data_IF_257989347612
#
_entry.id   IF_257989347612
#
_cell.length_a   1.000
_cell.length_b   1.000
_cell.length_c   1.000
_cell.angle_alpha   90.00
_cell.angle_beta   90.00
_cell.angle_gamma   90.00
#
_symmetry.space_group_name_H-M   'P 1'
#
loop_
_entity.id
_entity.type
_entity.pdbx_description
1 polymer ?
#
# COMPACT_ATOMS: atom_id res chain seq x y z
N UNK A 1 38.56 -22.24 -17.12
CA UNK A 1 36.88 -21.53 -16.96
C UNK A 1 36.79 -20.69 -18.11
N UNK A 2 37.61 -19.53 -18.66
CA UNK A 2 37.52 -18.53 -19.60
C UNK A 2 37.75 -18.93 -20.72
N UNK A 3 38.70 -19.85 -21.27
CA UNK A 3 38.24 -20.27 -22.67
C UNK A 3 36.82 -21.08 -22.57
N UNK A 4 36.38 -22.10 -21.56
CA UNK A 4 35.06 -22.61 -22.10
C UNK A 4 33.32 -21.70 -22.23
N UNK A 5 33.86 -20.83 -21.36
CA UNK A 5 32.84 -19.62 -21.38
C UNK A 5 32.87 -19.21 -22.46
N UNK A 6 34.20 -18.55 -23.29
CA UNK A 6 34.44 -17.70 -24.46
C UNK A 6 33.64 -18.99 -25.45
N UNK A 7 33.68 -20.24 -25.55
CA UNK A 7 33.10 -20.57 -26.97
C UNK A 7 31.83 -20.86 -26.68
N UNK A 8 31.19 -20.96 -25.91
CA UNK A 8 29.67 -21.04 -25.27
C UNK A 8 29.25 -20.23 -25.86
N UNK A 9 30.00 -18.67 -25.82
CA UNK A 9 29.32 -17.63 -25.97
C UNK A 9 29.82 -17.45 -27.78
N UNK A 10 30.73 -17.68 -28.24
CA UNK A 10 30.61 -17.55 -29.92
C UNK A 10 29.99 -18.56 -30.62
N UNK A 11 29.75 -20.10 -29.85
CA UNK A 11 29.25 -21.22 -30.22
C UNK A 11 27.25 -20.11 -30.52
N UNK A 12 27.18 -19.62 -29.14
CA UNK A 12 25.53 -18.99 -29.19
C UNK A 12 25.63 -17.53 -29.67
N UNK A 13 26.22 -16.71 -30.08
CA UNK A 13 26.46 -15.92 -31.02
C UNK A 13 26.30 -16.45 -32.48
N UNK A 14 27.03 -17.96 -33.07
CA UNK A 14 26.67 -18.06 -33.93
C UNK A 14 25.74 -18.36 -34.78
N UNK A 15 24.81 -18.80 -33.58
CA UNK A 15 23.87 -19.95 -33.56
C UNK A 15 22.09 -18.46 -33.90
N UNK A 16 22.06 -17.79 -33.07
CA UNK A 16 21.03 -16.60 -33.47
C UNK A 16 21.17 -16.37 -34.35
N UNK A 17 20.42 -16.31 -35.42
CA UNK A 17 19.65 -16.01 -36.73
C UNK A 17 19.69 -14.55 -36.63
N UNK A 18 20.14 -13.88 -37.85
CA UNK A 18 19.69 -12.12 -37.63
C UNK A 18 18.24 -11.89 -37.72
N UNK A 19 17.33 -12.73 -38.43
CA UNK A 19 15.92 -12.66 -37.79
C UNK A 19 15.54 -12.83 -36.64
N UNK A 20 16.09 -13.78 -35.47
CA UNK A 20 15.77 -13.76 -34.42
C UNK A 20 16.18 -12.73 -33.12
N UNK A 21 17.76 -11.82 -34.00
CA UNK A 21 17.58 -10.69 -33.30
C UNK A 21 16.54 -9.46 -33.04
N UNK A 22 16.18 -9.71 -34.81
CA UNK A 22 14.84 -8.68 -35.15
C UNK A 22 14.19 -8.85 -34.76
N UNK A 23 13.26 -10.06 -34.36
CA UNK A 23 12.19 -10.17 -34.12
C UNK A 23 11.77 -10.03 -32.40
N UNK A 24 13.39 -10.55 -31.46
CA UNK A 24 13.67 -10.08 -30.07
C UNK A 24 13.46 -8.65 -29.86
N UNK A 25 14.08 -7.83 -31.10
CA UNK A 25 14.05 -6.43 -30.81
C UNK A 25 12.83 -5.57 -31.26
N UNK A 26 11.81 -6.21 -32.34
CA UNK A 26 10.47 -5.86 -32.28
C UNK A 26 10.08 -6.22 -31.61
N UNK A 27 9.77 -7.27 -30.44
CA UNK A 27 9.27 -7.80 -29.42
C UNK A 27 9.67 -6.92 -28.44
N UNK A 28 10.35 -6.67 -28.59
CA UNK A 28 11.22 -5.83 -27.21
C UNK A 28 10.57 -4.18 -27.11
N UNK A 29 11.07 -3.76 -28.84
CA UNK A 29 10.53 -2.39 -28.79
C UNK A 29 8.78 -2.61 -29.12
N UNK A 30 8.13 -3.23 -29.18
CA UNK A 30 6.62 -3.58 -29.18
C UNK A 30 5.90 -3.03 -27.49
N UNK A 31 7.07 -3.93 -26.59
CA UNK A 31 6.79 -4.39 -25.42
C UNK A 31 6.81 -3.00 -24.56
N UNK A 32 8.16 -2.59 -25.09
CA UNK A 32 8.69 -1.24 -24.72
C UNK A 32 7.48 0.01 -25.02
N UNK A 33 6.86 0.24 -26.45
CA UNK A 33 6.03 0.85 -26.63
C UNK A 33 4.67 0.79 -25.89
N UNK A 34 4.20 0.07 -25.39
CA UNK A 34 2.82 -0.66 -25.04
C UNK A 34 3.04 -0.29 -23.53
N UNK A 35 4.29 -0.46 -22.67
CA UNK A 35 4.71 -0.06 -21.54
C UNK A 35 4.42 1.65 -21.47
N UNK A 36 5.34 1.99 -22.12
CA UNK A 36 5.48 3.60 -22.57
C UNK A 36 4.11 4.10 -22.75
N UNK A 37 3.51 3.95 -23.41
CA UNK A 37 2.25 3.78 -23.92
C UNK A 37 1.00 3.75 -23.51
N UNK A 38 1.22 3.01 -22.33
CA UNK A 38 0.48 3.04 -21.15
C UNK A 38 0.46 4.00 -19.67
N UNK A 39 2.28 3.90 -20.16
CA UNK A 39 2.52 5.06 -18.78
C UNK A 39 2.41 6.66 -19.65
N UNK A 40 2.49 6.78 -20.58
CA UNK A 40 2.03 7.97 -21.42
C UNK A 40 0.60 8.39 -21.19
N UNK A 41 -0.69 6.96 -21.32
CA UNK A 41 -2.25 7.08 -21.09
C UNK A 41 -2.25 7.88 -19.44
N UNK A 42 -1.57 6.80 -18.26
CA UNK A 42 -1.75 6.92 -16.93
C UNK A 42 -1.23 8.80 -16.52
N UNK A 43 -0.34 8.65 -17.15
CA UNK A 43 0.46 10.53 -17.19
C UNK A 43 -0.62 11.47 -17.75
N UNK A 44 -1.01 10.91 -18.75
CA UNK A 44 -2.08 11.93 -19.52
C UNK A 44 -3.35 11.89 -19.30
N UNK A 45 -3.93 10.86 -18.54
CA UNK A 45 -4.89 10.87 -17.33
C UNK A 45 -5.23 11.89 -16.15
N UNK A 46 -3.85 12.49 -15.84
CA UNK A 46 -3.71 13.30 -14.78
C UNK A 46 -3.34 14.87 -15.41
N UNK A 47 -3.70 15.21 -16.67
CA UNK A 47 -3.65 16.26 -17.24
C UNK A 47 -5.00 16.83 -17.34
N UNK A 48 -5.54 18.09 -16.69
CA UNK A 48 -7.17 18.32 -16.15
C UNK A 48 -7.35 19.48 -18.00
N UNK A 49 -8.18 18.67 -18.86
CA UNK A 49 -8.34 18.90 -19.89
C UNK A 49 -9.52 18.08 -20.49
N UNK A 50 -10.68 18.60 -21.00
CA UNK A 50 -11.47 18.85 -22.06
C UNK A 50 -11.69 17.62 -23.23
N UNK A 51 -13.06 17.25 -23.35
CA UNK A 51 -13.27 15.83 -24.38
C UNK A 51 -12.36 15.79 -25.72
N UNK A 52 -11.06 16.82 -25.59
CA UNK A 52 -10.40 16.52 -26.89
C UNK A 52 -9.63 15.46 -26.54
N UNK A 53 -9.22 15.52 -24.96
CA UNK A 53 -8.48 14.49 -24.77
C UNK A 53 -9.30 13.23 -24.79
N UNK A 54 -10.51 12.75 -24.54
CA UNK A 54 -10.76 11.71 -24.97
C UNK A 54 -11.15 11.34 -26.24
N UNK A 55 -11.32 11.74 -26.94
CA UNK A 55 -10.86 11.66 -28.77
C UNK A 55 -9.74 11.20 -28.58
N UNK A 56 -8.78 11.87 -28.56
CA UNK A 56 -7.13 11.54 -29.09
C UNK A 56 -7.16 10.66 -28.15
N UNK A 57 -7.30 10.06 -27.07
CA UNK A 57 -7.32 8.68 -26.25
C UNK A 57 -7.70 7.38 -27.11
N UNK A 58 -8.64 7.87 -27.41
CA UNK A 58 -10.03 6.73 -28.14
C UNK A 58 -9.04 6.34 -29.44
N UNK A 59 -8.81 7.30 -30.30
CA UNK A 59 -8.28 7.48 -31.69
C UNK A 59 -6.98 6.52 -31.40
N UNK A 60 -6.00 7.24 -30.29
CA UNK A 60 -4.57 6.20 -30.10
C UNK A 60 -4.40 4.80 -29.54
N UNK A 61 -5.64 4.52 -28.82
CA UNK A 61 -6.08 2.93 -28.34
C UNK A 61 -6.41 2.54 -29.95
N UNK A 62 -6.91 2.83 -30.59
CA UNK A 62 -7.89 2.08 -31.68
C UNK A 62 -6.61 1.83 -32.83
N UNK A 63 -5.27 2.83 -32.87
CA UNK A 63 -4.31 2.90 -33.74
C UNK A 63 -3.29 1.71 -33.20
N UNK A 64 -3.01 1.62 -31.93
CA UNK A 64 -2.47 0.65 -31.57
C UNK A 64 -3.05 -0.68 -31.70
N UNK A 65 -4.65 -0.80 -31.46
CA UNK A 65 -4.77 -2.35 -31.98
C UNK A 65 -4.75 -2.73 -33.37
N UNK A 66 -5.44 -1.59 -34.42
CA UNK A 66 -5.01 -1.74 -35.41
C UNK A 66 -3.67 -1.85 -36.03
N UNK A 67 -2.08 -1.37 -35.53
CA UNK A 67 -1.20 -1.66 -35.80
C UNK A 67 -1.14 -3.53 -34.91
N UNK A 68 -1.33 -3.94 -34.00
CA UNK A 68 -1.28 -5.59 -33.51
C UNK A 68 -2.25 -6.54 -34.47
N UNK A 69 -3.26 -5.55 -35.13
CA UNK A 69 -3.70 -6.45 -36.10
C UNK A 69 -2.80 -6.74 -37.55
N UNK A 70 -2.27 -5.56 -37.79
CA UNK A 70 -1.96 -5.50 -39.17
C UNK A 70 -0.07 -6.06 -39.01
N UNK A 71 0.32 -6.27 -37.69
CA UNK A 71 1.69 -7.11 -37.28
C UNK A 71 1.15 -8.59 -37.32
N UNK A 72 -0.06 -8.80 -36.87
CA UNK A 72 -0.87 -10.38 -37.06
C UNK A 72 -0.34 -10.75 -37.70
N UNK A 73 -1.31 -10.15 -39.60
CA UNK A 73 -1.52 -10.46 -40.14
C UNK A 73 -0.40 -10.51 -41.61
N UNK A 74 0.33 -9.80 -41.16
CA UNK A 74 2.10 -9.96 -41.88
C UNK A 74 2.95 -11.06 -41.55
N UNK A 75 2.73 -11.49 -39.99
CA UNK A 75 3.59 -12.55 -39.28
C UNK A 75 2.39 -14.15 -39.78
N UNK A 76 1.38 -13.51 -40.11
CA UNK A 76 0.54 -15.27 -41.04
C UNK A 76 0.68 -15.02 -42.31
N UNK A 77 0.74 -13.91 -42.67
CA UNK A 77 1.29 -13.91 -44.19
C UNK A 77 2.43 -14.88 -44.61
N UNK A 78 3.55 -14.29 -43.92
CA UNK A 78 5.08 -14.51 -43.96
C UNK A 78 4.84 -15.95 -43.38
N UNK A 79 4.24 -16.66 -42.55
CA UNK A 79 3.82 -17.91 -42.41
C UNK A 79 3.34 -18.93 -43.72
N UNK A 80 2.37 -18.33 -43.95
CA UNK A 80 1.55 -19.32 -44.87
C UNK A 80 2.65 -19.11 -46.42
N UNK A 81 3.27 -18.31 -46.96
CA UNK A 81 4.14 -18.05 -47.91
C UNK A 81 5.11 -18.77 -47.59
N UNK A 82 5.96 -19.24 -46.67
CA UNK A 82 7.36 -19.60 -46.27
C UNK A 82 6.78 -21.22 -45.96
N UNK A 83 5.50 -21.91 -45.97
CA UNK A 83 5.03 -23.03 -45.59
C UNK A 83 4.20 -24.33 -46.61
N UNK A 84 4.52 -23.06 -48.20
CA UNK A 84 4.10 -23.90 -49.26
C UNK A 84 5.23 -25.33 -49.36
N UNK A 85 4.65 -26.42 -49.42
CA UNK A 85 5.89 -27.35 -49.40
C UNK A 85 6.16 -27.71 -51.22
N UNK A 86 8.00 -27.62 -50.82
CA UNK A 86 8.27 -27.71 -52.51
C UNK A 86 7.65 -28.81 -53.19
N UNK A 87 7.58 -27.84 -54.72
CA UNK A 87 7.12 -28.05 -55.75
C UNK A 87 7.44 -29.45 -56.39
N UNK A 88 6.27 -30.84 -56.80
CA UNK A 88 7.18 -31.95 -56.82
C UNK A 88 7.83 -32.02 -58.09
N UNK A 89 9.42 -32.20 -57.96
CA UNK A 89 10.31 -32.46 -58.69
C UNK A 89 10.09 -33.31 -60.28
N UNK A 90 10.22 -32.49 -61.53
CA UNK A 90 9.67 -33.74 -62.18
C UNK A 90 10.25 -34.76 -62.60
N UNK A 91 9.79 -35.72 -62.90
CA UNK A 91 9.26 -36.81 -63.33
C UNK A 91 10.26 -37.17 -64.45
N UNK A 92 11.33 -37.83 -64.18
CA UNK A 92 12.32 -38.16 -65.24
C UNK A 92 11.78 -39.36 -66.07
N UNK A 93 11.41 -38.77 -67.17
CA UNK A 93 10.80 -39.69 -68.32
C UNK A 93 12.35 -40.86 -68.93
N UNK A 94 12.05 -41.99 -67.81
CA UNK A 94 13.25 -42.84 -68.68
C UNK A 94 12.75 -43.59 -70.04
N UNK A 95 14.01 -43.01 -70.96
CA UNK A 95 13.46 -43.93 -72.56
C UNK A 95 14.57 -45.00 -72.70
N UNK A 96 13.76 -46.06 -72.42
CA UNK A 96 14.49 -47.56 -72.94
C UNK A 96 13.21 -48.55 -72.39
N UNK A 97 11.91 -48.79 -73.67
CA UNK A 97 11.57 -49.95 -73.32
C UNK A 97 10.73 -50.19 -74.66
N UNK A 98 11.98 -50.64 -75.27
CA UNK A 98 11.71 -52.44 -75.82
C UNK A 98 10.55 -52.98 -76.90
N UNK A 99 11.19 -52.88 -77.99
CA UNK A 99 10.52 -53.76 -79.44
C UNK A 99 10.13 -55.42 -79.04
N UNK A 100 9.11 -55.68 -79.89
CA UNK A 100 8.67 -56.90 -79.61
C UNK A 100 9.69 -57.73 -79.75
N UNK A 101 9.46 -59.38 -79.67
CA UNK A 101 10.52 -60.29 -80.42
C UNK A 101 9.89 -60.86 -81.07
N UNK A 102 10.40 -61.74 -82.24
CA UNK A 102 9.96 -63.08 -83.23
C UNK A 102 9.89 -64.09 -82.47
N UNK A 103 9.48 -65.33 -82.56
CA UNK A 103 9.30 -66.59 -82.59
C UNK A 103 10.26 -66.99 -82.94
N UNK A 104 11.03 -68.29 -82.07
CA UNK A 104 11.62 -69.29 -82.72
C UNK A 104 12.76 -69.84 -82.22
N UNK A 105 12.46 -71.01 -81.20
CA UNK A 105 13.65 -72.12 -80.75
C UNK A 105 14.30 -72.12 -79.65
N UNK A 106 13.74 -73.24 -79.18
CA UNK A 106 15.13 -74.12 -77.92
C UNK A 106 15.64 -73.93 -77.25
N UNK A 107 15.28 -74.49 -75.97
CA UNK A 107 15.88 -75.24 -74.98
C UNK A 107 17.27 -75.49 -74.94
N UNK A 108 18.25 -75.18 -74.25
CA UNK A 108 18.46 -76.26 -73.09
C UNK A 108 19.50 -75.66 -72.14
N UNK A 109 19.73 -76.81 -71.09
CA UNK A 109 20.50 -76.22 -69.50
C UNK A 109 22.05 -75.58 -69.79
N UNK A 110 21.97 -75.63 -69.06
CA UNK A 110 24.02 -75.62 -68.13
C UNK A 110 23.81 -74.10 -66.56
N UNK A 111 23.97 -74.96 -65.84
CA UNK A 111 24.52 -75.15 -64.42
C UNK A 111 25.47 -73.57 -64.32
N UNK A 112 25.15 -73.66 -62.93
CA UNK A 112 26.50 -73.08 -61.96
C UNK A 112 27.92 -71.99 -62.42
N UNK A 113 28.00 -71.75 -61.16
CA UNK A 113 28.88 -71.38 -60.55
C UNK A 113 29.85 -69.65 -60.23
N UNK A 114 29.67 -68.92 -59.29
CA UNK A 114 30.53 -68.67 -58.64
C UNK A 114 31.47 -67.27 -58.91
N UNK A 115 30.98 -66.18 -57.86
CA UNK A 115 32.12 -65.38 -57.02
C UNK A 115 32.47 -64.43 -57.84
N UNK A 116 33.23 -63.19 -56.51
CA UNK A 116 33.73 -61.83 -56.77
C UNK A 116 33.28 -60.86 -57.68
N UNK A 117 33.05 -59.64 -56.94
CA UNK A 117 33.66 -58.73 -55.71
C UNK A 117 33.77 -57.37 -55.69
N UNK A 118 33.05 -56.50 -55.37
CA UNK A 118 32.95 -54.99 -55.55
C UNK A 118 32.58 -54.19 -54.15
N UNK A 119 33.67 -53.48 -53.42
CA UNK A 119 33.61 -52.54 -53.14
C UNK A 119 32.83 -51.46 -53.34
N UNK A 120 32.03 -51.13 -52.16
CA UNK A 120 31.86 -49.68 -52.76
C UNK A 120 31.39 -48.84 -51.41
N UNK A 121 31.60 -47.89 -51.14
CA UNK A 121 31.25 -47.20 -49.70
C UNK A 121 29.69 -46.77 -49.52
N UNK A 122 29.15 -46.87 -48.60
CA UNK A 122 27.92 -46.33 -48.03
C UNK A 122 28.67 -45.52 -46.78
N UNK A 123 28.35 -44.34 -46.09
CA UNK A 123 28.45 -43.67 -45.40
C UNK A 123 27.39 -43.92 -44.24
N UNK A 124 27.78 -43.93 -43.01
CA UNK A 124 27.12 -44.63 -42.23
C UNK A 124 25.47 -43.49 -41.94
N UNK A 125 24.61 -44.24 -42.46
CA UNK A 125 22.92 -42.93 -41.72
C UNK A 125 23.24 -42.83 -40.18
N UNK A 126 23.79 -41.13 -39.72
CA UNK A 126 23.58 -41.44 -38.71
C UNK A 126 22.12 -40.69 -38.05
N UNK A 127 21.27 -41.54 -37.92
CA UNK A 127 20.14 -40.74 -37.06
C UNK A 127 20.32 -39.45 -35.99
N UNK A 128 20.66 -38.81 -36.20
CA UNK A 128 20.22 -37.72 -35.33
C UNK A 128 18.83 -36.96 -35.06
N UNK A 129 18.36 -38.00 -34.13
CA UNK A 129 16.92 -37.31 -33.67
C UNK A 129 17.05 -35.84 -33.22
N UNK A 130 15.97 -34.86 -33.95
CA UNK A 130 15.48 -33.48 -33.61
C UNK A 130 15.69 -33.34 -31.96
N UNK A 131 17.11 -33.36 -31.09
CA UNK A 131 17.05 -32.37 -30.08
C UNK A 131 16.52 -31.19 -30.32
N UNK A 132 15.18 -30.90 -29.56
CA UNK A 132 14.24 -29.92 -29.37
C UNK A 132 15.08 -28.90 -29.16
N UNK A 133 15.25 -27.79 -30.21
CA UNK A 133 15.63 -26.46 -30.32
C UNK A 133 14.91 -25.75 -29.42
N UNK A 134 14.92 -25.81 -27.75
CA UNK A 134 14.22 -24.58 -27.15
C UNK A 134 14.47 -23.50 -27.65
N UNK A 135 13.93 -23.09 -28.43
CA UNK A 135 13.80 -21.43 -29.08
C UNK A 135 13.91 -20.54 -27.65
N UNK A 136 15.13 -19.87 -27.50
CA UNK A 136 15.73 -18.90 -26.58
C UNK A 136 14.80 -17.81 -26.44
N UNK A 137 14.21 -17.68 -27.53
CA UNK A 137 12.97 -16.63 -27.93
C UNK A 137 12.13 -15.82 -26.79
N UNK A 138 11.28 -17.18 -26.16
CA UNK A 138 10.49 -17.00 -24.61
C UNK A 138 11.02 -16.76 -23.83
N UNK A 139 12.31 -17.31 -23.64
CA UNK A 139 12.96 -17.19 -22.62
C UNK A 139 13.38 -15.83 -22.35
N UNK A 140 13.75 -14.91 -23.12
CA UNK A 140 14.54 -13.67 -23.37
C UNK A 140 13.30 -13.00 -22.90
N UNK A 141 12.18 -12.82 -23.68
CA UNK A 141 10.74 -12.48 -23.55
C UNK A 141 10.10 -12.44 -22.44
N UNK A 142 10.23 -13.15 -21.34
CA UNK A 142 10.12 -13.69 -20.34
C UNK A 142 10.95 -12.93 -19.06
N UNK A 143 11.85 -13.07 -19.20
CA UNK A 143 13.21 -11.89 -18.52
C UNK A 143 12.73 -10.79 -18.27
N UNK A 144 12.30 -10.10 -19.72
CA UNK A 144 11.82 -8.42 -19.60
C UNK A 144 10.53 -8.06 -19.37
N UNK A 145 9.54 -9.28 -19.42
CA UNK A 145 8.46 -9.28 -19.06
C UNK A 145 8.27 -9.19 -17.47
N UNK A 146 8.94 -10.13 -16.77
CA UNK A 146 8.27 -10.28 -15.43
C UNK A 146 8.89 -9.21 -14.60
N UNK A 147 10.25 -8.08 -14.49
CA UNK A 147 10.36 -6.89 -14.15
C UNK A 147 9.25 -6.10 -14.63
N UNK A 148 8.72 -6.29 -15.71
CA UNK A 148 7.71 -5.03 -15.79
C UNK A 148 6.46 -5.22 -15.37
N UNK A 149 6.28 -6.91 -15.47
CA UNK A 149 4.95 -7.04 -14.55
C UNK A 149 5.08 -6.75 -12.90
N UNK A 150 5.93 -6.77 -12.31
CA UNK A 150 6.27 -6.76 -11.11
C UNK A 150 6.87 -5.03 -10.54
N UNK A 151 7.03 -4.31 -11.39
CA UNK A 151 6.94 -2.65 -11.21
C UNK A 151 5.35 -2.56 -11.61
N UNK A 152 4.89 -2.97 -12.58
CA UNK A 152 3.57 -2.52 -12.48
C UNK A 152 2.60 -3.32 -11.34
N UNK A 153 2.63 -4.03 -10.67
CA UNK A 153 1.97 -4.56 -9.36
C UNK A 153 2.57 -4.07 -8.31
N UNK A 154 3.95 -3.45 -7.82
CA UNK A 154 4.24 -2.67 -7.26
C UNK A 154 3.79 -1.09 -6.87
N UNK A 155 3.45 -0.46 -8.55
CA UNK A 155 2.83 0.75 -8.59
C UNK A 155 1.35 0.85 -8.34
N UNK A 156 0.71 -0.20 -8.38
CA UNK A 156 -0.73 -0.51 -8.41
C UNK A 156 -1.06 -0.89 -6.77
N UNK A 157 0.01 -1.67 -6.23
CA UNK A 157 0.42 -2.05 -4.40
C UNK A 157 0.10 -0.55 -3.58
N UNK A 158 1.23 0.22 -4.39
CA UNK A 158 1.74 1.50 -3.64
C UNK A 158 0.35 2.61 -4.00
N UNK A 159 0.05 2.98 -5.36
CA UNK A 159 -0.68 4.01 -5.18
C UNK A 159 -2.53 3.49 -5.33
N UNK A 160 -2.94 2.48 -5.80
CA UNK A 160 -4.19 2.53 -5.73
C UNK A 160 -4.79 1.10 -5.18
N UNK A 161 -3.64 0.21 -4.55
CA UNK A 161 -4.37 -1.21 -3.23
C UNK A 161 -5.10 -0.09 -2.30
N UNK A 162 -4.73 1.07 -2.00
CA UNK A 162 -5.27 1.44 -0.18
C UNK A 162 -6.53 2.24 -0.83
N UNK A 163 -6.88 2.73 -1.88
CA UNK A 163 -7.91 3.04 -1.90
C UNK A 163 -8.62 2.24 -2.86
N UNK A 164 -8.48 0.83 -3.02
CA UNK A 164 -9.33 -0.06 -3.48
C UNK A 164 -9.67 -0.96 -2.82
N UNK A 165 -8.52 -1.16 -2.38
CA UNK A 165 -8.72 -2.52 -0.94
C UNK A 165 -9.06 -2.05 0.21
N UNK A 166 -8.76 -1.09 0.91
CA UNK A 166 -9.31 -0.56 2.01
C UNK A 166 -9.81 0.81 1.79
N UNK A 167 -11.01 0.82 2.38
CA UNK A 167 -12.26 1.84 2.67
C UNK A 167 -12.07 2.28 4.07
N UNK A 168 -11.26 1.36 4.95
CA UNK A 168 -11.56 2.01 6.75
C UNK A 168 -12.32 1.86 7.19
N UNK A 169 -13.75 1.47 6.88
CA UNK A 169 -15.25 1.87 7.41
C UNK A 169 -15.13 1.20 8.54
N UNK A 170 -14.41 -0.15 8.80
CA UNK A 170 -14.38 -0.84 10.33
C UNK A 170 -13.11 -0.68 10.97
N UNK A 171 -12.65 0.63 11.37
CA UNK A 171 -11.50 1.17 12.30
C UNK A 171 -12.07 1.41 13.20
N UNK A 172 -11.57 1.41 14.32
CA UNK A 172 -12.36 1.98 15.60
C UNK A 172 -10.87 2.48 16.11
N UNK A 173 -10.95 3.68 16.80
CA UNK A 173 -10.06 4.06 17.50
C UNK A 173 -10.68 4.96 18.69
N UNK A 174 -9.70 5.29 19.90
CA UNK A 174 -9.48 5.58 21.02
C UNK A 174 -8.13 6.64 21.06
N UNK A 175 -8.45 7.58 21.53
CA UNK A 175 -7.32 8.31 21.51
C UNK A 175 -7.36 9.76 22.46
N UNK A 176 -6.87 10.24 23.44
CA UNK A 176 -6.02 11.42 24.33
C UNK A 176 -5.87 12.42 23.05
N UNK A 177 -6.17 13.86 23.12
CA UNK A 177 -6.00 14.92 22.70
C UNK A 177 -5.50 16.09 24.01
N UNK A 178 -6.33 17.51 23.62
CA UNK A 178 -6.08 18.12 25.02
C UNK A 178 -5.87 17.71 26.29
N UNK A 179 -5.41 17.81 27.27
CA UNK A 179 -4.93 17.55 28.68
C UNK A 179 -4.65 18.82 29.57
N UNK A 180 -5.23 19.06 30.73
CA UNK A 180 -4.88 19.68 31.46
C UNK A 180 -4.65 19.84 33.04
N UNK A 181 -4.49 19.93 33.95
CA UNK A 181 -3.53 19.56 35.25
C UNK A 181 -5.30 18.74 35.90
N UNK A 182 -6.73 18.82 35.52
CA UNK A 182 -7.27 18.62 36.02
C UNK A 182 -8.68 17.99 35.12
N UNK A 183 -8.34 18.38 33.62
CA UNK A 183 -9.37 17.72 32.67
C UNK A 183 -8.36 17.05 31.22
N UNK A 184 -8.96 15.95 30.68
CA UNK A 184 -8.64 15.45 29.57
C UNK A 184 -9.69 15.44 28.19
N UNK A 185 -9.45 15.61 27.14
CA UNK A 185 -10.11 15.30 25.67
C UNK A 185 -9.69 13.83 25.41
N UNK A 186 -11.08 12.99 25.20
CA UNK A 186 -11.08 12.39 24.81
C UNK A 186 -11.84 11.65 23.63
N UNK A 187 -11.09 11.32 22.38
CA UNK A 187 -11.57 10.90 20.81
C UNK A 187 -12.05 10.27 20.57
N UNK A 188 -13.47 9.64 19.96
CA UNK A 188 -13.37 8.23 19.99
C UNK A 188 -14.44 7.48 18.81
N UNK A 189 -14.07 6.77 17.68
CA UNK A 189 -14.84 6.36 16.96
C UNK A 189 -15.17 4.65 16.67
N UNK A 190 -16.24 4.77 16.52
CA UNK A 190 -16.57 3.26 16.69
C UNK A 190 -17.68 2.69 15.81
N UNK A 191 -17.59 2.58 14.21
CA UNK A 191 -18.97 2.29 13.05
C UNK A 191 -19.57 0.77 13.65
N UNK A 192 -19.27 0.08 14.29
CA UNK A 192 -19.78 -1.25 15.07
C UNK A 192 -20.36 -1.40 15.86
N UNK A 193 -20.96 -0.28 16.88
CA UNK A 193 -21.22 -0.26 18.38
C UNK A 193 -22.26 0.96 18.18
N UNK A 194 -23.46 0.70 18.86
CA UNK A 194 -24.18 1.41 19.13
C UNK A 194 -23.96 2.17 20.27
N UNK A 195 -23.30 1.61 21.10
CA UNK A 195 -22.79 2.84 22.65
C UNK A 195 -21.79 2.57 22.88
N UNK A 196 -20.89 2.88 23.72
CA UNK A 196 -19.36 3.00 24.17
C UNK A 196 -19.44 3.21 25.44
N UNK A 197 -18.73 2.28 26.75
CA UNK A 197 -18.47 2.85 27.55
C UNK A 197 -17.01 3.85 27.80
N UNK A 198 -16.88 4.79 28.40
CA UNK A 198 -15.89 5.31 28.60
C UNK A 198 -15.37 4.85 30.33
N UNK A 199 -14.05 4.43 30.01
CA UNK A 199 -13.16 3.70 31.76
C UNK A 199 -12.39 4.56 31.89
N UNK A 200 -11.59 4.82 32.77
CA UNK A 200 -10.55 5.81 33.71
C UNK A 200 -9.83 4.37 34.87
N UNK A 201 -8.65 4.87 34.93
CA UNK A 201 -7.36 4.34 36.05
C UNK A 201 -6.54 4.54 36.36
N UNK A 202 -6.31 5.15 37.28
CA UNK A 202 -4.78 5.52 37.56
C UNK A 202 -4.01 5.08 37.77
N UNK A 203 -2.65 5.08 36.99
CA UNK A 203 -1.64 4.27 37.24
C UNK A 203 -0.92 5.11 38.26
N UNK A 204 -0.24 4.95 39.53
CA UNK A 204 0.19 5.16 40.77
C UNK A 204 1.64 5.32 40.02
N UNK A 205 1.51 6.74 40.71
CA UNK A 205 3.09 7.80 40.21
C UNK A 205 4.49 7.14 40.27
N UNK A 206 4.75 5.69 40.15
CA UNK A 206 5.78 4.68 40.35
C UNK A 206 6.65 5.08 39.13
N UNK A 207 7.67 5.94 39.68
CA UNK A 207 9.30 6.10 38.51
C UNK A 207 9.64 4.21 37.90
N UNK A 208 8.84 2.99 37.97
CA UNK A 208 9.49 1.91 37.89
C UNK A 208 8.56 1.42 37.02
N UNK A 209 7.54 1.84 36.76
CA UNK A 209 6.87 1.22 35.31
C UNK A 209 7.82 0.69 34.34
N UNK A 210 8.97 -0.08 34.16
CA UNK A 210 9.61 -0.29 33.36
C UNK A 210 8.75 -0.24 32.11
N UNK A 211 9.44 0.10 30.74
CA UNK A 211 8.65 0.11 29.88
C UNK A 211 7.96 -1.17 29.19
N UNK A 212 8.49 -2.33 29.44
CA UNK A 212 7.46 -3.53 29.08
C UNK A 212 6.55 -3.26 30.05
N UNK A 213 6.38 -3.35 31.25
CA UNK A 213 5.11 -3.38 31.79
C UNK A 213 3.97 -2.44 31.38
N UNK A 214 4.67 -1.34 30.80
CA UNK A 214 3.70 -0.23 30.50
C UNK A 214 3.51 -0.63 28.81
N UNK A 215 3.96 -1.57 28.30
CA UNK A 215 3.42 -2.07 26.79
C UNK A 215 2.27 -3.27 26.81
N UNK A 216 2.97 -3.47 27.87
CA UNK A 216 1.79 -5.08 28.94
C UNK A 216 -0.10 -3.97 28.54
N UNK A 217 0.43 -3.27 29.62
CA UNK A 217 -0.71 -2.49 30.43
C UNK A 217 -1.46 -2.17 28.95
N UNK A 218 -1.03 -1.10 27.97
CA UNK A 218 -1.67 -0.60 26.62
C UNK A 218 -1.98 -1.84 25.83
N UNK A 219 -1.59 -3.37 25.81
CA UNK A 219 -1.92 -4.06 24.81
C UNK A 219 -1.89 -5.47 25.53
N UNK A 220 -3.39 -5.42 25.98
CA UNK A 220 -3.65 -6.68 27.00
C UNK A 220 -3.71 -7.69 25.93
N UNK A 221 -2.83 -8.84 26.12
CA UNK A 221 -3.48 -9.94 25.65
C UNK A 221 -5.36 -9.85 25.85
N UNK A 222 -5.67 -10.67 24.40
CA UNK A 222 -7.01 -10.59 23.83
C UNK A 222 -7.95 -11.75 24.78
N UNK A 223 -7.47 -12.32 25.72
CA UNK A 223 -8.27 -13.07 26.85
C UNK A 223 -9.11 -12.71 28.05
N UNK A 224 -8.89 -10.88 28.32
CA UNK A 224 -9.60 -10.92 29.13
C UNK A 224 -10.81 -10.52 28.73
N UNK A 225 -11.96 -11.39 28.89
CA UNK A 225 -13.29 -11.40 29.00
C UNK A 225 -14.12 -10.68 29.41
N UNK A 226 -13.88 -9.34 29.08
CA UNK A 226 -14.52 -8.03 29.98
C UNK A 226 -15.83 -8.46 30.30
N UNK A 227 -16.51 -10.19 31.43
CA UNK A 227 -17.56 -10.31 31.81
C UNK A 227 -17.74 -9.55 32.91
N UNK A 228 -16.92 -9.00 34.15
CA UNK A 228 -16.94 -8.00 35.15
C UNK A 228 -16.98 -6.84 34.72
N UNK A 229 -16.73 -6.43 34.00
CA UNK A 229 -15.53 -5.06 34.10
C UNK A 229 -16.79 -3.68 33.43
N UNK A 230 -17.65 -3.89 33.67
CA UNK A 230 -18.99 -2.96 33.74
C UNK A 230 -19.15 -2.21 34.93
N UNK A 231 -18.96 -2.78 35.91
CA UNK A 231 -19.39 -2.35 37.27
C UNK A 231 -18.50 -1.21 37.07
N UNK A 232 -19.32 -0.10 38.09
CA UNK A 232 -19.01 1.39 38.92
C UNK A 232 -17.53 1.35 39.11
N UNK A 233 -16.68 0.07 39.48
CA UNK A 233 -15.11 0.07 40.08
C UNK A 233 -15.00 -1.64 39.52
N UNK A 234 -15.25 -1.89 38.56
CA UNK A 234 -14.48 -3.01 37.82
C UNK A 234 -12.81 -3.08 38.03
N UNK A 235 -12.34 -4.15 38.58
CA UNK A 235 -11.04 -4.81 39.36
C UNK A 235 -10.70 -5.16 37.82
N UNK A 236 -9.04 -4.77 37.43
CA UNK A 236 -8.39 -5.58 36.32
C UNK A 236 -7.31 -6.58 37.35
N UNK A 237 -8.07 -8.01 37.57
CA UNK A 237 -7.04 -8.80 38.93
C UNK A 237 -5.41 -8.61 38.07
N UNK A 238 -5.50 -8.63 37.31
CA UNK A 238 -4.31 -9.47 36.63
C UNK A 238 -2.81 -7.95 36.73
N UNK A 239 -3.75 -7.28 36.95
CA UNK A 239 -2.79 -5.99 36.48
C UNK A 239 -2.86 -5.31 38.14
N UNK A 240 -3.85 -5.48 39.19
CA UNK A 240 -4.41 -4.03 39.84
C UNK A 240 -4.73 -3.05 39.68
N UNK A 241 -5.30 -2.82 38.76
CA UNK A 241 -5.88 -1.40 38.06
C UNK A 241 -7.02 -1.44 38.72
N UNK A 242 -7.66 -0.55 39.46
CA UNK A 242 -9.20 -0.08 39.38
C UNK A 242 -9.67 0.74 38.37
N UNK A 243 -10.16 0.27 37.84
CA UNK A 243 -11.46 0.90 36.72
C UNK A 243 -12.26 1.36 37.06
N UNK A 244 -12.67 2.96 37.15
CA UNK A 244 -14.13 3.89 37.03
C UNK A 244 -14.28 4.11 35.87
N UNK A 245 -15.88 3.45 35.86
CA UNK A 245 -16.92 4.31 35.02
C UNK A 245 -16.82 5.33 34.78
N UNK A 246 -16.45 5.96 33.57
CA UNK A 246 -17.12 7.68 33.59
C UNK A 246 -18.27 7.71 32.75
N UNK A 247 -18.80 7.14 31.90
CA UNK A 247 -20.04 7.47 30.95
C UNK A 247 -19.82 7.17 29.51
N UNK A 248 -21.04 6.83 29.27
CA UNK A 248 -21.48 5.91 27.98
C UNK A 248 -21.41 7.02 26.73
N UNK A 249 -20.85 6.52 25.60
CA UNK A 249 -20.80 7.62 24.42
C UNK A 249 -21.76 6.93 23.31
N UNK A 250 -22.47 6.99 22.43
CA UNK A 250 -23.08 6.64 21.52
C UNK A 250 -22.71 7.24 20.25
N UNK A 251 -22.14 6.56 19.28
CA UNK A 251 -21.31 7.03 18.15
C UNK A 251 -22.46 7.60 17.00
N UNK A 252 -21.81 8.58 16.87
CA UNK A 252 -22.63 10.04 15.97
C UNK A 252 -22.41 9.23 14.52
N UNK A 253 -22.98 8.83 13.90
CA UNK A 253 -23.46 7.98 12.11
C UNK A 253 -23.33 9.82 11.15
N UNK A 254 -23.62 11.01 11.84
CA UNK A 254 -23.36 11.74 11.19
C UNK A 254 -21.89 12.96 11.38
N UNK A 255 -21.54 11.99 12.11
CA UNK A 255 -19.87 12.72 11.85
C UNK A 255 -18.70 11.21 11.86
N UNK A 256 -19.14 10.63 11.20
CA UNK A 256 -18.61 9.16 10.93
C UNK A 256 -18.48 8.48 11.78
N UNK A 257 -19.15 8.37 13.22
CA UNK A 257 -19.10 7.57 14.33
C UNK A 257 -18.07 7.87 15.50
N UNK A 258 -17.96 9.33 15.04
CA UNK A 258 -16.96 10.02 16.00
C UNK A 258 -16.97 10.91 16.78
N UNK A 259 -16.70 10.76 18.44
CA UNK A 259 -17.38 11.85 19.14
C UNK A 259 -16.00 12.54 19.87
N UNK A 260 -16.36 12.92 20.53
CA UNK A 260 -15.52 14.02 21.66
C UNK A 260 -16.43 13.68 23.10
N UNK A 261 -15.57 13.58 24.16
CA UNK A 261 -15.91 13.58 25.56
C UNK A 261 -15.17 13.84 26.49
N UNK A 262 -15.07 15.01 27.36
CA UNK A 262 -13.86 15.71 28.38
C UNK A 262 -14.20 14.75 29.61
N UNK A 263 -12.95 14.39 30.21
CA UNK A 263 -12.41 13.76 31.60
C UNK A 263 -12.88 14.68 32.05
N UNK A 264 -12.98 15.34 33.37
CA UNK A 264 -13.09 15.68 34.69
C UNK A 264 -12.52 15.42 35.70
N UNK A 265 -12.49 16.61 36.60
CA UNK A 265 -11.28 16.18 38.22
C UNK A 265 -10.77 15.24 38.37
N UNK A 266 -9.81 15.26 37.18
CA UNK A 266 -8.17 14.70 37.20
C UNK A 266 -7.25 15.43 38.40
N UNK A 267 -6.44 14.32 38.71
CA UNK A 267 -5.87 14.95 39.91
C UNK A 267 -3.95 15.27 38.91
N UNK A 268 -3.42 16.73 39.65
CA UNK A 268 -2.42 17.49 38.81
C UNK A 268 -0.80 15.92 38.80
N UNK A 269 -0.43 16.18 37.42
CA UNK A 269 0.87 15.23 37.73
C UNK A 269 0.70 13.63 37.35
N UNK A 270 -0.35 13.29 37.19
CA UNK A 270 -0.94 11.77 37.42
C UNK A 270 -0.88 11.44 36.35
N UNK A 271 -0.58 9.84 36.07
CA UNK A 271 -0.71 8.66 34.86
C UNK A 271 -1.92 8.16 35.46
N UNK A 272 -2.36 8.46 34.00
CA UNK A 272 -3.70 7.85 33.61
C UNK A 272 -3.99 6.29 32.42
N UNK A 273 -4.51 5.65 32.67
CA UNK A 273 -4.97 4.90 31.49
C UNK A 273 -6.64 5.48 30.79
N UNK A 274 -7.01 5.23 29.59
CA UNK A 274 -8.47 5.69 29.30
C UNK A 274 -8.76 4.23 28.44
N UNK A 275 -9.49 3.62 28.78
CA UNK A 275 -10.48 2.72 27.54
C UNK A 275 -11.41 2.81 27.12
N UNK A 276 -12.13 2.41 25.53
CA UNK A 276 -13.13 2.87 25.73
C UNK A 276 -13.71 1.27 25.23
N UNK A 277 -14.78 0.77 25.89
CA UNK A 277 -15.66 -0.72 25.90
C UNK A 277 -16.38 -1.06 24.93
N UNK A 278 -16.75 -1.91 24.22
CA UNK A 278 -17.98 -1.57 23.29
C UNK A 278 -18.82 -2.93 23.91
N UNK A 279 -20.19 -2.43 23.33
CA UNK A 279 -20.95 -3.10 23.47
C UNK A 279 -21.88 -3.98 22.77
N UNK A 280 -21.72 -4.99 22.30
CA UNK A 280 -22.29 -6.21 21.10
C UNK A 280 -23.62 -6.56 21.13
N UNK A 281 -24.61 -5.71 20.73
CA UNK A 281 -25.82 -6.06 20.36
C UNK A 281 -26.02 -7.91 20.60
N UNK A 282 -26.77 -8.45 21.28
CA UNK A 282 -26.73 -9.88 21.36
C UNK A 282 -26.13 -10.69 21.91
N UNK A 283 -24.96 -10.30 22.41
CA UNK A 283 -23.59 -11.32 23.04
C UNK A 283 -23.44 -10.54 24.62
N UNK A 284 -23.13 -10.86 25.60
CA UNK A 284 -22.75 -11.05 27.16
C UNK A 284 -21.31 -10.75 26.54
N UNK A 285 -20.83 -10.70 25.63
CA UNK A 285 -19.25 -10.19 25.50
C UNK A 285 -18.87 -8.81 25.28
N UNK A 286 -18.17 -8.12 25.85
CA UNK A 286 -17.51 -6.75 25.71
C UNK A 286 -16.81 -6.42 24.99
N UNK A 287 -15.74 -6.05 24.69
CA UNK A 287 -14.52 -5.39 23.81
C UNK A 287 -14.14 -4.38 23.96
N UNK A 288 -12.70 -4.34 24.45
CA UNK A 288 -11.76 -3.35 24.35
C UNK A 288 -11.69 -2.51 23.10
N UNK A 289 -11.47 -1.77 23.03
CA UNK A 289 -11.33 -1.10 21.72
C UNK A 289 -9.89 -0.86 21.64
N UNK A 290 -9.06 -0.34 22.60
CA UNK A 290 -7.72 0.00 22.84
C UNK A 290 -7.52 1.04 24.26
N UNK A 291 -6.12 0.82 24.64
CA UNK A 291 -6.27 1.80 26.16
C UNK A 291 -5.09 2.89 25.40
N UNK A 292 -5.64 3.94 26.12
CA UNK A 292 -4.45 5.02 25.87
C UNK A 292 -4.18 5.50 27.46
N UNK A 293 -2.71 5.72 27.56
CA UNK A 293 -1.66 5.97 28.61
C UNK A 293 -1.60 7.92 28.29
N UNK A 294 -1.94 8.62 29.02
CA UNK A 294 -1.48 10.08 29.46
C UNK A 294 -1.25 10.54 30.92
N UNK A 295 -0.24 11.76 30.95
CA UNK A 295 -0.32 12.48 32.17
C UNK A 295 -0.41 13.35 32.36
N UNK A 296 -1.52 13.89 33.04
CA UNK A 296 -1.89 15.74 33.54
C UNK A 296 -0.85 16.39 33.78
N UNK A 297 -1.26 17.41 33.04
CA UNK A 297 0.01 18.79 33.62
C UNK A 297 0.10 18.79 35.14
N UNK A 298 1.05 19.65 35.38
CA UNK A 298 1.64 20.16 37.05
C UNK A 298 0.20 20.71 36.82
N UNK A 299 0.31 20.80 38.22
CA UNK A 299 -0.55 21.61 39.12
C UNK A 299 -0.27 23.42 38.75
N UNK A 300 -1.34 24.22 38.14
CA UNK A 300 -1.13 25.87 37.61
C UNK A 300 -0.03 26.71 38.81
N UNK A 301 1.14 27.22 38.40
CA UNK A 301 2.27 27.88 39.72
C UNK A 301 1.04 28.82 40.44
N UNK A 302 1.32 28.40 41.38
CA UNK A 302 1.10 29.83 42.00
C UNK A 302 2.02 30.90 41.80
N UNK A 303 1.18 32.28 41.10
CA UNK A 303 2.18 33.27 40.44
C UNK A 303 2.87 33.80 41.52
N UNK A 304 2.24 33.76 43.06
CA UNK A 304 3.12 34.50 43.88
C UNK A 304 4.53 34.20 44.65
N UNK A 305 4.74 32.92 43.89
CA UNK A 305 6.12 31.87 43.68
C UNK A 305 6.69 31.92 42.79
N UNK A 306 6.77 32.60 42.12
CA UNK A 306 7.62 32.15 40.80
C UNK A 306 9.01 31.14 40.73
N UNK A 307 9.66 31.23 41.90
CA UNK A 307 10.80 30.54 42.47
C UNK A 307 10.79 29.03 42.25
N UNK A 308 9.54 28.50 42.02
CA UNK A 308 9.14 27.29 42.18
C UNK A 308 8.93 26.48 40.89
N UNK A 309 9.37 27.55 40.35
CA UNK A 309 7.96 27.59 38.85
C UNK A 309 8.88 26.93 37.74
N UNK A 310 9.29 25.76 37.72
CA UNK A 310 9.43 25.11 36.01
C UNK A 310 9.25 23.73 36.39
N UNK A 311 8.50 23.84 35.22
CA UNK A 311 8.13 22.32 34.51
C UNK A 311 8.66 21.76 33.73
N UNK A 312 9.72 20.64 33.84
CA UNK A 312 10.43 20.24 31.89
C UNK A 312 9.13 19.52 31.84
N UNK A 313 9.16 19.31 30.47
CA UNK A 313 8.24 17.99 29.48
C UNK A 313 9.32 18.10 28.78
N UNK A 314 9.13 16.63 27.99
CA UNK A 314 9.80 16.35 26.62
C UNK A 314 8.35 16.43 25.63
N UNK A 315 8.56 16.93 24.44
CA UNK A 315 7.28 16.74 23.45
C UNK A 315 8.07 16.34 22.11
N UNK A 316 7.63 16.14 21.17
CA UNK A 316 7.97 15.36 19.57
C UNK A 316 7.13 16.72 19.04
N UNK A 317 7.72 16.86 17.68
CA UNK A 317 6.49 17.64 16.30
C UNK A 317 7.24 16.64 15.12
N UNK A 318 6.13 17.08 13.93
CA UNK A 318 6.81 15.93 13.19
C UNK A 318 5.38 16.58 11.91
N UNK A 319 5.41 16.51 11.15
CA UNK A 319 4.57 16.87 9.99
C UNK A 319 4.63 15.44 9.20
N UNK A 320 3.98 15.60 7.38
CA UNK A 320 3.94 14.87 6.31
C UNK A 320 4.48 13.71 6.36
N UNK A 321 3.13 12.66 6.56
CA UNK A 321 2.83 11.44 6.41
C UNK A 321 2.27 10.77 5.35
N UNK A 322 2.95 9.88 5.07
CA UNK A 322 2.04 9.66 3.67
C UNK A 322 2.75 7.66 4.05
N UNK A 323 1.40 7.11 3.76
CA UNK A 323 1.48 5.66 4.62
C UNK A 323 1.81 4.70 3.05
N UNK A 324 2.86 4.18 3.80
CA UNK A 324 3.41 3.03 3.07
C UNK A 324 4.72 3.81 2.33
N UNK A 325 5.22 5.38 2.38
CA UNK A 325 6.43 5.86 2.41
C UNK A 325 7.80 5.52 3.19
N UNK A 326 8.50 5.20 2.85
CA UNK A 326 9.28 4.83 1.30
C UNK A 326 7.88 3.28 1.17
N UNK A 327 8.44 3.13 0.05
CA UNK A 327 7.73 2.00 -0.45
C UNK A 327 7.71 0.43 0.14
N UNK A 328 6.90 0.12 0.57
CA UNK A 328 7.53 -1.58 1.25
C UNK A 328 6.02 -2.13 0.48
N UNK A 329 6.66 -3.41 -0.47
CA UNK A 329 5.50 -4.30 -0.72
C UNK A 329 4.60 -4.71 0.39
N UNK A 330 3.30 -4.79 -0.14
CA UNK A 330 2.09 -5.46 0.69
C UNK A 330 1.68 -4.94 2.08
N UNK A 331 2.89 -3.59 2.46
CA UNK A 331 2.22 -2.90 3.73
C UNK A 331 2.00 -1.45 3.91
N UNK A 332 1.01 -1.40 2.90
CA UNK A 332 -0.39 -0.41 2.46
C UNK A 332 -0.24 0.85 3.68
N UNK A 333 -0.38 0.73 4.92
CA UNK A 333 -1.10 1.35 5.72
C UNK A 333 0.07 1.32 6.66
N UNK A 334 1.81 0.74 6.46
CA UNK A 334 2.31 1.19 7.50
C UNK A 334 3.15 3.02 7.22
N UNK A 335 3.47 3.17 8.29
CA UNK A 335 3.72 4.93 8.60
C UNK A 335 5.01 4.49 9.81
N UNK A 336 6.16 4.42 8.78
CA UNK A 336 7.61 4.13 9.79
C UNK A 336 8.27 5.29 10.62
N UNK A 337 7.93 6.68 10.20
CA UNK A 337 8.16 7.62 11.36
C UNK A 337 7.29 7.64 12.62
N UNK A 338 6.14 7.38 11.85
CA UNK A 338 5.25 6.85 13.79
C UNK A 338 5.99 6.07 14.43
N UNK A 339 6.17 5.03 13.93
CA UNK A 339 6.58 3.97 14.92
C UNK A 339 8.09 4.14 15.09
N UNK A 340 8.55 4.67 14.85
CA UNK A 340 9.92 5.39 15.62
C UNK A 340 9.95 6.64 16.61
N UNK A 341 8.59 7.76 16.50
CA UNK A 341 8.28 8.31 17.38
C UNK A 341 7.82 7.79 18.63
N UNK A 342 7.45 6.64 18.54
CA UNK A 342 6.93 5.64 20.04
C UNK A 342 8.17 5.36 20.66
N UNK A 343 9.46 5.12 19.91
CA UNK A 343 10.55 4.65 21.36
C UNK A 343 11.13 6.04 21.92
N UNK A 344 10.47 7.21 22.10
CA UNK A 344 10.77 7.94 22.65
C UNK A 344 10.17 8.32 23.81
N UNK A 345 10.77 8.75 25.01
CA UNK A 345 9.48 9.24 25.89
C UNK A 345 9.19 10.58 26.28
N UNK A 346 8.31 10.63 25.61
CA UNK A 346 7.38 12.00 25.10
C UNK A 346 6.32 12.03 25.71
N UNK A 347 5.80 13.40 26.40
CA UNK A 347 4.57 13.43 27.29
C UNK A 347 3.41 13.86 26.55
N UNK A 348 3.59 14.14 25.44
CA UNK A 348 2.97 14.76 24.01
C UNK A 348 3.63 15.01 22.74
N UNK A 349 2.88 14.66 21.51
CA UNK A 349 3.46 15.14 20.07
C UNK A 349 2.32 16.16 19.71
N UNK A 350 3.21 16.88 18.81
CA UNK A 350 2.19 18.00 17.98
C UNK A 350 2.43 17.15 16.22
N UNK A 351 1.53 17.10 15.42
CA UNK A 351 0.93 16.59 14.50
C UNK A 351 1.41 18.44 13.60
N UNK A 352 1.86 18.98 12.92
CA UNK A 352 1.39 19.66 12.32
C UNK A 352 1.38 20.28 11.14
N UNK A 353 0.67 19.10 10.59
CA UNK A 353 -0.05 19.15 9.19
C UNK A 353 -0.01 18.19 8.03
N UNK A 354 -0.51 18.24 7.06
CA UNK A 354 -0.17 16.94 5.98
C UNK A 354 0.05 15.15 6.75
N UNK A 355 -1.37 15.01 7.79
CA UNK A 355 -1.39 14.14 8.22
C UNK A 355 -1.93 13.08 7.43
N UNK A 356 -2.78 13.63 6.22
CA UNK A 356 -3.13 12.96 5.22
C UNK A 356 -3.07 13.93 3.42
N UNK A 357 -2.74 13.10 2.63
CA UNK A 357 -2.79 13.51 1.50
C UNK A 357 -4.06 13.48 0.68
N UNK A 358 -5.05 14.40 0.79
CA UNK A 358 -6.59 13.59 -0.14
C UNK A 358 -5.97 13.78 -1.51
N UNK A 359 -5.05 14.78 -1.93
CA UNK A 359 -4.71 14.98 -3.11
C UNK A 359 -3.65 13.98 -3.73
N UNK A 360 -3.11 12.91 -2.83
CA UNK A 360 -2.98 11.84 -3.58
C UNK A 360 -3.39 10.32 -2.94
N UNK A 361 -3.03 9.50 -4.20
CA UNK A 361 -3.66 9.36 -5.83
C UNK A 361 -4.70 10.92 -6.15
N UNK A 362 -4.30 11.28 -7.11
CA UNK A 362 -5.39 12.30 -7.80
C UNK A 362 -7.10 12.14 -7.20
N UNK A 363 -8.03 12.97 -6.24
CA UNK A 363 -8.71 12.89 -6.35
C UNK A 363 -10.02 13.39 -7.21
N UNK A 364 -10.91 12.82 -8.01
CA UNK A 364 -11.37 13.64 -8.76
C UNK A 364 -13.25 14.58 -8.58
N UNK A 365 -13.00 14.17 -7.08
CA UNK A 365 -14.53 14.90 -6.65
C UNK A 365 -14.19 15.63 -5.41
N UNK A 366 -13.41 14.96 -3.93
CA UNK A 366 -13.28 15.78 -3.14
C UNK A 366 -14.33 16.18 -2.19
N UNK A 367 -15.11 14.94 -2.01
CA UNK A 367 -16.49 14.24 -1.47
C UNK A 367 -16.19 14.58 0.22
N UNK A 368 -16.81 14.68 1.41
CA UNK A 368 -16.67 14.57 2.17
C UNK A 368 -16.39 12.96 2.64
N UNK A 369 -16.74 11.69 2.26
CA UNK A 369 -16.18 10.60 1.71
C UNK A 369 -15.12 10.70 1.42
N UNK A 370 -14.26 10.76 0.89
CA UNK A 370 -13.07 10.97 0.21
C UNK A 370 -12.14 11.33 1.36
N UNK A 371 -12.61 12.54 2.04
CA UNK A 371 -11.59 13.17 3.18
C UNK A 371 -11.43 12.22 4.26
N UNK A 372 -12.84 11.85 4.20
CA UNK A 372 -13.14 10.64 5.65
C UNK A 372 -12.27 9.33 5.14
N UNK A 373 -12.57 8.35 3.90
CA UNK A 373 -11.72 7.53 3.05
C UNK A 373 -9.99 8.01 3.56
N UNK A 374 -9.44 9.20 3.77
CA UNK A 374 -8.10 9.38 3.46
C UNK A 374 -7.90 9.27 5.01
N UNK A 375 -8.58 9.52 5.98
CA UNK A 375 -8.07 9.93 7.41
C UNK A 375 -8.90 7.98 8.08
N UNK A 376 -9.41 7.87 7.79
CA UNK A 376 -9.74 6.24 8.33
C UNK A 376 -8.61 4.85 7.54
N UNK A 377 -7.64 5.39 6.36
CA UNK A 377 -6.51 4.84 6.26
C UNK A 377 -5.71 4.97 6.91
N UNK A 378 -4.70 6.23 7.31
CA UNK A 378 -4.11 7.14 8.00
C UNK A 378 -4.51 6.27 9.86
N UNK A 379 -5.74 6.06 10.35
CA UNK A 379 -5.68 5.57 11.51
C UNK A 379 -5.68 3.96 11.49
N UNK A 380 -5.89 3.37 10.24
CA UNK A 380 -5.79 1.76 10.14
C UNK A 380 -4.54 1.29 10.74
N UNK A 381 -3.90 2.31 10.45
CA UNK A 381 -2.39 2.06 10.47
C UNK A 381 -1.96 1.56 12.00
N UNK A 382 -1.23 0.47 12.22
CA UNK A 382 -0.84 0.10 13.84
C UNK A 382 0.51 0.75 14.14
N UNK A 383 0.77 1.43 13.55
CA UNK A 383 1.84 2.93 13.93
C UNK A 383 0.88 3.63 14.54
N UNK A 384 -0.29 4.12 13.62
CA UNK A 384 -1.05 5.32 14.24
C UNK A 384 -1.23 4.93 15.82
N UNK A 385 -1.90 3.38 15.37
CA UNK A 385 -2.65 2.83 16.79
C UNK A 385 -1.68 3.03 17.72
N UNK A 386 -0.68 2.89 17.92
CA UNK A 386 0.62 2.62 18.85
C UNK A 386 1.09 4.26 19.37
N UNK A 387 1.01 4.67 18.53
CA UNK A 387 1.24 6.00 18.40
C UNK A 387 0.25 6.53 19.52
N UNK A 388 -1.27 6.84 18.98
CA UNK A 388 -1.77 7.33 20.17
C UNK A 388 -1.93 6.82 21.75
N UNK A 389 -1.91 5.35 21.37
CA UNK A 389 -1.88 4.44 22.77
C UNK A 389 -0.66 4.98 23.74
N UNK A 390 0.41 5.50 23.30
CA UNK A 390 1.34 5.88 24.33
C UNK A 390 1.52 7.44 24.82
N UNK A 391 0.75 8.18 24.31
CA UNK A 391 0.84 9.75 24.14
C UNK A 391 -0.27 10.39 23.45
N UNK A 392 -0.63 11.56 24.34
CA UNK A 392 -1.58 12.56 23.71
C UNK A 392 -1.14 13.54 22.70
N UNK A 393 -2.06 13.80 21.32
CA UNK A 393 -1.90 14.55 20.03
C UNK A 393 -2.25 15.81 20.13
N UNK A 394 -1.92 16.50 19.57
CA UNK A 394 -2.19 17.84 18.76
C UNK A 394 -2.21 17.56 17.76
N UNK A 395 -2.84 18.51 16.75
CA UNK A 395 -3.09 18.18 15.47
C UNK A 395 -3.08 19.73 14.81
N UNK A 396 -2.46 20.73 13.76
CA UNK A 396 -3.05 21.03 13.06
C UNK A 396 -3.05 20.67 11.59
N UNK A 397 -3.48 21.41 11.04
CA UNK A 397 -3.62 21.24 9.20
C UNK A 397 -2.44 22.11 8.54
N UNK A 398 -2.24 21.43 7.27
CA UNK A 398 -1.18 22.42 6.12
C UNK A 398 -2.39 22.34 4.96
N UNK A 399 -1.67 21.99 4.00
CA UNK A 399 -2.31 22.33 2.37
C UNK A 399 -2.53 20.55 1.93
N UNK A 400 -2.14 19.86 2.14
CA UNK A 400 -2.61 18.34 2.10
C UNK A 400 -3.45 17.97 2.29
N UNK A 401 -4.85 18.34 3.47
CA UNK A 401 -5.69 18.43 4.16
C UNK A 401 -6.49 18.86 3.21
N UNK A 402 -6.30 19.88 2.51
CA UNK A 402 -7.04 20.17 0.82
C UNK A 402 -6.56 19.56 -0.19
N UNK A 403 -7.02 19.85 -1.22
CA UNK A 403 -6.57 19.93 -2.21
C UNK A 403 -5.36 20.63 -2.87
N UNK A 404 -4.57 20.09 -2.90
CA UNK A 404 -2.58 21.02 -3.28
C UNK A 404 -2.80 22.21 -3.31
N UNK A 405 -1.98 22.88 -2.89
CA UNK A 405 -1.57 24.05 -3.29
C UNK A 405 -2.96 25.33 -3.05
N UNK A 406 -3.77 24.75 -2.03
CA UNK A 406 -5.04 25.66 -1.75
C UNK A 406 -4.87 27.18 -1.11
N UNK A 407 -5.22 27.95 -1.67
CA UNK A 407 -5.20 29.43 -1.45
C UNK A 407 -6.28 29.92 -1.05
N UNK A 408 -7.35 29.28 -2.13
CA UNK A 408 -8.74 30.21 -2.04
C UNK A 408 -9.92 29.76 -0.84
N UNK A 409 -9.55 30.70 0.23
CA UNK A 409 -10.73 31.04 1.57
C UNK A 409 -12.02 30.97 1.00
N UNK A 410 -13.04 29.86 1.84
CA UNK A 410 -14.42 30.05 2.37
C UNK A 410 -15.28 29.49 0.72
N UNK A 411 -14.90 28.24 0.08
CA UNK A 411 -15.20 27.43 -1.11
C UNK A 411 -15.79 25.81 -0.08
N UNK A 412 -16.62 25.30 -0.90
CA UNK A 412 -17.24 24.07 -0.29
C UNK A 412 -16.16 23.02 -0.25
N UNK A 413 -14.97 22.62 -0.69
CA UNK A 413 -13.88 22.10 -0.91
C UNK A 413 -13.29 22.06 0.83
N UNK A 414 -13.30 23.25 0.94
CA UNK A 414 -12.87 23.98 2.45
C UNK A 414 -13.79 22.91 3.50
N UNK A 415 -15.44 23.15 3.61
CA UNK A 415 -16.03 22.76 4.45
C UNK A 415 -16.12 21.28 4.75
N UNK A 416 -15.97 20.14 3.36
CA UNK A 416 -15.72 18.96 3.71
C UNK A 416 -14.49 18.40 3.97
N UNK A 417 -13.20 19.16 4.13
CA UNK A 417 -11.95 19.29 4.41
C UNK A 417 -11.63 19.52 5.94
N UNK A 418 -12.66 20.36 6.18
CA UNK A 418 -12.78 21.06 7.66
C UNK A 418 -13.25 20.29 8.55
N UNK A 419 -14.57 19.57 7.74
CA UNK A 419 -15.56 18.79 8.63
C UNK A 419 -14.69 17.35 8.75
N UNK A 420 -14.56 16.69 8.00
CA UNK A 420 -13.54 15.42 7.97
C UNK A 420 -12.04 15.66 8.97
N UNK A 421 -11.38 16.61 8.30
CA UNK A 421 -10.22 17.58 9.76
C UNK A 421 -10.87 17.08 11.55
N UNK A 422 -12.65 17.82 11.15
CA UNK A 422 -12.25 17.98 12.99
C UNK A 422 -13.14 16.78 13.41
N UNK A 423 -13.68 15.94 12.61
CA UNK A 423 -14.34 14.64 13.27
C UNK A 423 -12.67 13.92 13.71
N UNK A 424 -11.88 13.66 12.86
CA UNK A 424 -10.54 13.11 13.00
C UNK A 424 -9.45 13.49 13.92
N UNK A 425 -9.45 14.24 13.93
CA UNK A 425 -8.23 15.64 14.54
C UNK A 425 -8.43 16.51 15.53
N UNK A 426 -9.13 17.54 14.81
CA UNK A 426 -9.88 19.11 15.48
C UNK A 426 -10.52 18.71 16.77
N UNK A 427 -11.46 17.26 17.06
CA UNK A 427 -12.30 17.45 18.30
C UNK A 427 -11.65 17.35 19.47
N UNK A 428 -10.30 16.94 19.44
CA UNK A 428 -9.66 16.82 20.31
C UNK A 428 -8.40 17.46 20.71
N UNK A 429 -8.58 18.72 20.08
CA UNK A 429 -7.67 19.83 20.06
C UNK A 429 -8.00 20.94 21.07
N UNK A 430 -6.63 21.73 22.06
CA UNK A 430 -7.72 22.96 22.89
C UNK A 430 -8.75 23.84 21.93
N UNK A 431 -9.79 24.43 22.92
CA UNK A 431 -10.41 25.24 21.95
C UNK A 431 -9.68 26.19 21.97
N UNK A 432 -9.86 27.14 20.21
CA UNK A 432 -9.38 28.64 20.18
C UNK A 432 -9.83 29.38 20.30
N UNK A 433 -9.24 30.31 20.76
CA UNK A 433 -9.43 32.10 20.69
C UNK A 433 -10.56 32.54 19.72
N UNK A 434 -11.65 32.61 20.06
CA UNK A 434 -12.75 32.75 18.73
C UNK A 434 -12.18 33.47 17.70
N UNK A 435 -12.79 32.60 16.41
CA UNK A 435 -12.64 33.18 15.25
C UNK A 435 -11.54 32.59 14.36
N UNK A 436 -11.99 31.18 13.74
CA UNK A 436 -10.99 30.27 13.09
C UNK A 436 -10.26 29.08 13.56
N UNK A 437 -10.22 27.88 13.15
CA UNK A 437 -10.01 26.64 13.80
C UNK A 437 -8.52 26.42 13.69
N UNK A 438 -7.99 27.34 13.55
CA UNK A 438 -6.54 27.19 13.54
C UNK A 438 -5.39 27.97 14.34
N UNK A 439 -6.31 28.58 15.60
CA UNK A 439 -5.49 29.19 16.66
C UNK A 439 -5.24 28.28 17.96
N UNK A 440 -4.65 27.38 18.06
CA UNK A 440 -4.39 26.61 19.81
C UNK A 440 -3.41 27.83 20.31
N UNK A 441 -3.60 27.83 21.74
CA UNK A 441 -2.69 28.09 22.78
C UNK A 441 -2.68 26.84 23.70
N UNK A 442 -1.47 26.69 24.20
CA UNK A 442 -1.35 25.46 24.81
C UNK A 442 -0.43 26.32 26.03
N UNK A 443 -0.92 26.47 26.86
CA UNK A 443 -0.60 27.23 28.29
C UNK A 443 0.17 26.14 29.24
N UNK A 444 1.27 25.16 28.70
CA UNK A 444 1.96 24.31 30.08
C UNK A 444 2.46 25.61 30.89
N UNK A 445 2.30 26.42 31.63
CA UNK A 445 2.49 27.30 32.63
C UNK A 445 3.70 27.53 32.99
N UNK A 446 4.67 28.22 32.95
CA UNK A 446 5.96 28.86 33.31
C UNK A 446 6.06 30.41 32.96
N UNK A 447 5.53 31.42 33.92
CA UNK A 447 5.92 32.70 33.37
C UNK A 447 7.10 33.44 32.86
N UNK A 448 6.66 33.59 31.43
CA UNK A 448 7.76 34.33 30.84
C UNK A 448 7.92 35.77 32.28
N UNK A 449 9.54 36.31 32.29
CA UNK A 449 9.21 37.23 32.63
C UNK A 449 9.27 38.49 32.10
N UNK A 450 8.28 39.53 32.81
CA UNK A 450 7.90 40.50 32.42
C UNK A 450 9.06 41.80 32.96
N UNK A 451 9.85 41.29 31.88
CA UNK A 451 10.85 42.69 31.78
C UNK A 451 11.10 43.50 30.65
N UNK A 452 11.36 44.73 30.67
CA UNK A 452 11.23 45.50 29.16
C UNK A 452 12.46 44.68 28.07
N UNK A 453 12.05 44.00 27.03
CA UNK A 453 12.87 44.13 25.96
C UNK A 453 12.75 45.29 24.85
#
# INVERSE_FOLDING_TARGET
>A
MGSFISRLVVAFLKNITLFQVLVALEVGLVSTIVAHTYAIYFLLRRLPVAPITFIVRLLTGILAILWIVVAAVDTYRNYVTNSKPPEPKPKVKNPNLFEPPSPGAKLSSILTQKTVGGRSSNPPKGTSSPAHKLSLLPTINLILLIPSLLSLAAFYDFVYAPSALDLGRDVAFLKVGHFTATTAKVVIRDSQSPNLTLMIAVIGNSTLLEAPYYDELLNPSLTTTIASALGDSAMDSAHGLKWKRLFDVQPNSERDFTNMAEIRDLEPSTKYLVRAVRHLPGWSFHRELNRVGFRTAPPPVDRLNPQKAGVRFNFGSGSCMLPNFPYRPLQWSSIAGLRSITQHALEFFMFTGDFIYVDQPSTPLFTIEDFRRKFRQAYRSRDTTALHQRMPLYYSYDDHEYPANWDQRGTFLTENAITAYEEYNGLGNPAGPALGPLRMTIEYESPLPTGPY
#
